data_IF_763333138565
#
_entry.id   IF_763333138565
#
_cell.length_a   1.000
_cell.length_b   1.000
_cell.length_c   1.000
_cell.angle_alpha   90.00
_cell.angle_beta   90.00
_cell.angle_gamma   90.00
#
_symmetry.space_group_name_H-M   'P 1'
#
loop_
_entity.id
_entity.type
_entity.pdbx_description
1 polymer ?
#
# COMPACT_ATOMS: atom_id res chain seq x y z
N UNK A 1 -6.71 -20.90 -10.94
CA UNK A 1 -5.71 -21.40 -11.48
C UNK A 1 -4.68 -21.00 -9.83
N UNK A 2 -4.05 -21.41 -9.71
CA UNK A 2 -3.33 -20.88 -8.08
C UNK A 2 -2.37 -20.01 -8.78
N UNK A 3 -1.82 -19.09 -7.85
CA UNK A 3 -1.49 -18.11 -7.69
C UNK A 3 0.01 -18.55 -7.88
N UNK A 4 1.05 -17.46 -8.86
CA UNK A 4 2.22 -18.34 -9.08
C UNK A 4 3.20 -18.47 -8.33
N UNK A 5 4.02 -18.93 -7.78
CA UNK A 5 4.64 -19.01 -5.79
C UNK A 5 6.14 -18.23 -6.64
N UNK A 6 6.49 -18.50 -7.96
CA UNK A 6 7.96 -17.76 -7.86
C UNK A 6 7.81 -16.61 -8.05
N UNK A 7 6.95 -15.95 -7.75
CA UNK A 7 6.71 -14.32 -7.67
C UNK A 7 7.16 -14.05 -6.16
N UNK A 8 7.14 -15.09 -5.01
CA UNK A 8 7.72 -14.46 -4.02
C UNK A 8 9.26 -14.08 -3.25
N UNK A 9 9.04 -12.76 -3.18
CA UNK A 9 10.61 -12.07 -2.91
C UNK A 9 10.86 -11.70 -4.05
N UNK A 10 10.05 -11.81 -5.37
CA UNK A 10 10.14 -10.53 -6.40
C UNK A 10 10.00 -8.90 -5.62
N UNK A 11 10.90 -8.18 -6.31
CA UNK A 11 10.83 -6.57 -5.69
C UNK A 11 9.97 -6.11 -7.32
N UNK A 12 9.46 -5.06 -7.34
CA UNK A 12 8.32 -4.08 -7.86
C UNK A 12 9.03 -2.46 -7.89
N UNK A 13 10.29 -2.11 -8.19
CA UNK A 13 10.24 -0.48 -7.95
C UNK A 13 9.22 0.01 -8.63
N UNK A 14 8.42 1.04 -7.95
CA UNK A 14 7.56 2.37 -8.83
C UNK A 14 8.44 2.91 -9.77
N UNK A 15 8.03 3.18 -10.90
CA UNK A 15 9.06 3.93 -12.20
C UNK A 15 8.82 4.63 -11.76
N UNK A 16 7.85 6.00 -10.97
CA UNK A 16 7.60 7.29 -10.87
C UNK A 16 7.33 7.67 -9.62
N UNK A 17 7.77 8.79 -8.83
CA UNK A 17 7.25 9.06 -7.72
C UNK A 17 6.16 9.77 -7.34
N UNK A 18 5.89 9.87 -6.31
CA UNK A 18 4.81 11.01 -6.10
C UNK A 18 4.85 11.78 -5.38
N UNK A 19 4.51 13.08 -5.39
CA UNK A 19 4.58 14.09 -4.47
C UNK A 19 3.33 14.47 -4.11
N UNK A 20 3.40 14.29 -3.03
CA UNK A 20 2.16 14.41 -1.42
C UNK A 20 1.99 16.20 -1.64
N UNK A 21 0.03 16.57 -2.56
CA UNK A 21 0.03 17.49 -2.67
C UNK A 21 -0.96 18.02 -1.05
N UNK A 22 -1.22 19.40 -0.32
CA UNK A 22 -1.90 19.60 0.76
C UNK A 22 -3.61 19.35 0.16
N UNK A 23 -3.95 19.12 -0.93
CA UNK A 23 -4.80 18.92 -1.51
C UNK A 23 -5.21 17.10 -1.44
N UNK A 24 -4.41 16.63 -1.68
CA UNK A 24 -4.46 14.55 -1.93
C UNK A 24 -4.79 14.66 -0.19
N UNK A 25 -3.96 15.41 0.63
CA UNK A 25 -3.92 14.86 2.14
C UNK A 25 -5.62 15.06 2.63
N UNK A 26 -6.04 16.60 1.91
CA UNK A 26 -7.29 17.13 2.73
C UNK A 26 -8.77 16.14 1.54
N UNK A 27 -8.21 15.86 0.24
CA UNK A 27 -9.58 15.50 -0.11
C UNK A 27 -9.45 14.10 0.43
N UNK A 28 -8.48 13.32 0.98
CA UNK A 28 -8.38 11.57 1.68
C UNK A 28 -9.35 12.02 3.31
N UNK A 29 -8.76 13.24 3.62
CA UNK A 29 -8.82 13.34 5.00
C UNK A 29 -10.86 13.35 5.12
N UNK A 30 -11.35 14.21 4.18
CA UNK A 30 -12.72 14.40 3.85
C UNK A 30 -13.54 13.25 3.39
N UNK A 31 -12.90 12.33 2.96
CA UNK A 31 -13.55 11.18 2.24
C UNK A 31 -13.67 10.25 3.00
N UNK A 32 -12.78 9.83 4.44
CA UNK A 32 -12.17 9.01 5.70
C UNK A 32 -13.26 9.71 6.44
N UNK A 33 -13.82 10.56 6.57
CA UNK A 33 -14.29 11.82 7.46
C UNK A 33 -13.81 11.98 9.13
N UNK A 34 -12.55 12.55 8.75
CA UNK A 34 -11.43 12.13 9.73
C UNK A 34 -11.25 14.08 9.55
N UNK A 35 -11.85 14.67 10.97
CA UNK A 35 -11.75 16.10 11.07
C UNK A 35 -10.87 16.78 11.53
N UNK A 36 -9.30 16.14 12.02
CA UNK A 36 -8.22 16.37 12.64
C UNK A 36 -7.38 17.69 11.86
N UNK A 37 -7.79 18.86 12.35
CA UNK A 37 -7.25 19.81 11.66
C UNK A 37 -5.80 20.01 11.32
N UNK A 38 -5.00 19.40 11.56
CA UNK A 38 -3.55 19.26 11.26
C UNK A 38 -3.45 18.27 9.49
N UNK A 39 -4.48 17.79 9.32
CA UNK A 39 -4.90 17.73 8.16
C UNK A 39 -5.19 18.64 6.58
N UNK A 40 -5.61 19.69 7.53
CA UNK A 40 -6.11 20.88 6.36
C UNK A 40 -5.49 22.10 6.91
N UNK A 41 -5.50 23.02 7.96
CA UNK A 41 -4.49 23.44 8.20
C UNK A 41 -2.66 23.76 8.79
N UNK A 42 -2.46 24.16 7.64
CA UNK A 42 -0.86 23.89 8.56
C UNK A 42 -0.40 24.88 9.59
N UNK A 43 -0.91 25.97 9.97
CA UNK A 43 -0.89 26.07 11.12
C UNK A 43 -1.22 25.31 12.65
N UNK A 44 -2.07 24.37 12.25
CA UNK A 44 -2.58 23.66 13.25
C UNK A 44 -1.56 22.54 13.07
N UNK A 45 -1.04 22.10 12.13
CA UNK A 45 0.17 21.22 11.96
C UNK A 45 1.41 21.80 12.43
N UNK A 46 1.76 23.00 12.53
CA UNK A 46 3.05 23.54 12.72
C UNK A 46 3.19 23.56 14.57
N UNK A 47 1.59 24.10 14.81
CA UNK A 47 1.62 23.84 16.16
C UNK A 47 1.98 22.18 16.99
N UNK A 48 1.68 21.36 16.45
CA UNK A 48 2.23 19.96 16.60
C UNK A 48 3.25 19.61 16.88
N UNK A 49 4.45 20.50 15.42
CA UNK A 49 6.05 20.46 15.46
C UNK A 49 5.94 19.66 14.04
N UNK A 50 5.02 19.84 13.36
CA UNK A 50 5.29 18.79 12.21
C UNK A 50 5.90 20.44 11.04
N UNK A 51 5.83 20.02 9.54
CA UNK A 51 6.72 21.17 8.73
C UNK A 51 5.62 21.80 8.20
N UNK A 52 4.30 21.04 7.88
CA UNK A 52 2.87 21.25 7.07
C UNK A 52 2.25 20.41 7.39
N UNK A 53 0.82 20.39 6.51
CA UNK A 53 -0.16 19.40 6.80
C UNK A 53 0.31 17.83 6.54
N UNK A 54 -0.40 16.98 7.74
CA UNK A 54 0.48 15.48 7.47
C UNK A 54 -1.07 14.85 6.98
N UNK A 55 -1.05 13.69 6.72
CA UNK A 55 -1.63 12.85 6.53
C UNK A 55 -1.78 11.96 6.92
N UNK A 56 -3.56 11.76 6.95
CA UNK A 56 -4.17 10.63 7.69
C UNK A 56 -3.25 9.16 8.15
N UNK A 57 -3.38 8.45 8.81
CA UNK A 57 -2.47 7.42 8.79
C UNK A 57 -2.68 6.24 7.71
N UNK A 58 -3.85 6.00 7.23
CA UNK A 58 -4.04 5.17 6.40
C UNK A 58 -4.13 5.83 5.33
N UNK A 59 -3.59 7.12 4.57
CA UNK A 59 -3.27 7.24 3.41
C UNK A 59 -2.47 7.14 2.45
N UNK A 60 -1.87 6.17 2.74
CA UNK A 60 -0.70 5.32 2.05
C UNK A 60 -1.51 4.30 1.31
N UNK A 61 -2.70 3.87 1.76
CA UNK A 61 -2.72 2.89 0.41
C UNK A 61 -3.84 4.01 -1.15
N UNK A 62 -3.44 5.37 -0.88
CA UNK A 62 -3.57 5.42 -2.27
C UNK A 62 -2.35 5.78 -2.99
N UNK A 63 -1.46 5.24 -2.77
CA UNK A 63 -0.24 4.86 -3.37
C UNK A 63 -0.58 4.34 -3.92
N UNK A 64 -0.49 2.50 -3.66
CA UNK A 64 -0.70 1.14 -4.35
C UNK A 64 -1.95 1.93 -5.89
N UNK A 65 -2.86 2.19 -5.47
CA UNK A 65 -3.96 2.73 -6.53
C UNK A 65 -2.77 3.52 -7.92
N UNK A 66 -2.09 4.01 -7.37
CA UNK A 66 -1.15 4.95 -8.32
C UNK A 66 -0.28 4.33 -8.55
N UNK A 67 0.41 3.38 -8.13
CA UNK A 67 1.23 2.61 -8.64
C UNK A 67 1.18 1.02 -8.73
N UNK A 68 -0.03 1.20 -9.57
CA UNK A 68 -0.74 0.08 -9.72
C UNK A 68 -0.01 -0.89 -11.13
N UNK A 69 0.57 0.11 -11.79
CA UNK A 69 1.31 -0.43 -12.98
C UNK A 69 2.50 -1.54 -12.51
N UNK A 70 2.98 -0.55 -11.51
CA UNK A 70 4.31 -1.34 -10.70
C UNK A 70 4.14 -1.90 -9.92
N UNK A 71 3.04 -2.95 -9.73
CA UNK A 71 2.56 -3.90 -8.65
C UNK A 71 2.50 -5.33 -8.94
N UNK A 72 2.56 -6.53 -8.46
CA UNK A 72 2.17 -7.74 -8.50
C UNK A 72 1.70 -8.13 -9.34
N UNK A 73 0.61 -7.48 -8.22
CA UNK A 73 -1.14 -7.58 -8.82
C UNK A 73 -1.47 -7.52 -10.71
N UNK A 74 -0.58 -6.16 -11.09
CA UNK A 74 -1.22 -6.25 -12.68
C UNK A 74 -0.01 -6.92 -13.19
N UNK A 75 0.76 -8.19 -12.75
CA UNK A 75 1.64 -9.00 -13.52
C UNK A 75 0.48 -10.17 -13.98
N UNK A 76 0.18 -9.77 -15.25
CA UNK A 76 -0.41 -10.95 -15.53
C UNK A 76 0.01 -12.49 -15.56
N UNK A 77 1.65 -12.95 -15.15
CA UNK A 77 1.82 -14.22 -14.83
C UNK A 77 1.93 -14.47 -13.54
N UNK A 78 2.02 -13.57 -12.42
CA UNK A 78 1.29 -14.33 -11.13
C UNK A 78 -0.08 -14.62 -11.08
N UNK A 79 -1.01 -14.84 -12.37
CA UNK A 79 -2.31 -15.96 -12.31
C UNK A 79 -3.37 -15.59 -11.73
N UNK A 80 -3.62 -14.09 -11.18
CA UNK A 80 -4.63 -13.45 -10.01
C UNK A 80 -5.73 -13.14 -10.54
N UNK A 81 -6.88 -14.15 -10.60
CA UNK A 81 -8.14 -13.58 -10.90
C UNK A 81 -9.12 -12.79 -9.90
N UNK A 82 -9.03 -11.52 -10.44
CA UNK A 82 -9.39 -10.31 -9.61
C UNK A 82 -10.77 -10.41 -9.28
N UNK A 83 -12.07 -11.03 -9.80
CA UNK A 83 -13.54 -12.08 -9.81
C UNK A 83 -13.49 -12.67 -8.36
N UNK A 84 -12.26 -13.09 -7.85
CA UNK A 84 -12.17 -13.58 -6.91
C UNK A 84 -11.29 -13.91 -5.56
N UNK A 85 -11.42 -12.05 -5.78
CA UNK A 85 -10.08 -11.92 -4.78
C UNK A 85 -11.08 -11.13 -3.64
N UNK A 86 -10.35 -10.79 -2.48
CA UNK A 86 -11.09 -10.04 -1.51
C UNK A 86 -9.63 -9.50 -0.62
N UNK A 87 -9.85 -8.00 -0.68
CA UNK A 87 -9.34 -7.74 0.56
C UNK A 87 -9.43 -7.98 2.02
N UNK A 88 -8.33 -8.75 2.56
CA UNK A 88 -7.88 -9.76 3.72
C UNK A 88 -7.76 -8.59 4.93
N UNK A 89 -6.64 -7.80 4.73
CA UNK A 89 -6.01 -7.43 6.21
C UNK A 89 -5.47 -5.84 5.33
N UNK A 90 -5.00 -4.67 5.90
CA UNK A 90 -4.00 -3.85 5.93
C UNK A 90 -3.39 -3.40 7.15
N UNK A 91 -2.17 -3.54 7.26
CA UNK A 91 -1.21 -2.64 7.75
C UNK A 91 -0.67 -1.60 7.52
N UNK A 92 -0.18 -0.70 8.70
CA UNK A 92 0.53 0.47 8.11
C UNK A 92 1.52 0.63 9.57
N UNK A 93 3.05 0.36 9.14
CA UNK A 93 4.17 1.07 9.89
C UNK A 93 4.50 2.32 9.73
N UNK A 94 4.07 3.23 10.50
CA UNK A 94 4.88 4.57 9.35
C UNK A 94 6.27 4.81 10.58
N UNK A 95 7.22 5.26 10.18
CA UNK A 95 8.29 5.56 10.69
C UNK A 95 8.41 7.02 11.14
N UNK A 96 7.77 7.80 10.22
CA UNK A 96 7.29 8.95 10.31
C UNK A 96 5.71 9.37 9.57
N UNK A 97 5.14 10.35 10.26
CA UNK A 97 3.96 11.09 9.54
C UNK A 97 4.30 11.76 7.90
N UNK A 98 3.49 11.61 7.52
CA UNK A 98 3.29 11.79 5.52
C UNK A 98 3.22 13.50 5.68
N UNK A 99 3.86 14.09 5.16
CA UNK A 99 3.63 16.00 4.88
C UNK A 99 3.37 16.10 3.85
N UNK A 100 2.84 17.32 3.56
CA UNK A 100 2.34 17.77 2.16
C UNK A 100 4.05 18.42 1.96
N UNK A 101 4.65 18.14 1.08
CA UNK A 101 6.03 18.34 0.50
C UNK A 101 6.57 16.95 0.17
N UNK A 102 6.45 15.76 0.48
CA UNK A 102 7.21 14.69 0.70
C UNK A 102 7.11 14.40 -0.99
N UNK A 103 8.08 13.62 -0.87
CA UNK A 103 8.52 13.67 -2.97
C UNK A 103 8.86 11.80 -2.07
N UNK A 104 7.55 10.64 -1.88
CA UNK A 104 7.69 9.72 -1.93
C UNK A 104 7.89 8.67 -3.51
N UNK A 105 8.86 7.43 -3.03
CA UNK A 105 8.33 6.16 -3.84
C UNK A 105 8.18 4.84 -3.06
N UNK A 106 8.10 4.12 -3.87
CA UNK A 106 7.56 2.76 -3.11
C UNK A 106 8.52 1.42 -4.39
N UNK A 107 8.33 0.51 -2.95
CA UNK A 107 9.11 -1.34 -3.61
C UNK A 107 7.43 -1.82 -3.06
N UNK A 108 7.24 -2.79 -3.74
CA UNK A 108 6.56 -3.63 -3.66
C UNK A 108 7.11 -5.08 -3.53
N UNK A 109 6.82 -5.89 -3.02
CA UNK A 109 7.00 -7.53 -3.11
C UNK A 109 6.00 -8.21 -2.27
N UNK A 110 5.81 -9.35 -2.82
CA UNK A 110 5.05 -10.42 -2.74
C UNK A 110 6.05 -11.18 -1.31
N UNK A 111 5.71 -11.22 -0.40
CA UNK A 111 6.63 -11.76 0.52
C UNK A 111 5.48 -13.10 1.05
N UNK A 112 4.80 -13.57 0.87
CA UNK A 112 4.49 -14.87 1.15
C UNK A 112 3.05 -15.15 0.36
N UNK A 113 3.10 -16.86 -0.58
CA UNK A 113 1.79 -17.07 -0.91
C UNK A 113 1.28 -18.61 -0.32
N UNK A 114 0.09 -18.82 0.43
CA UNK A 114 0.08 -19.90 1.10
C UNK A 114 -1.47 -20.68 1.23
N UNK A 115 -1.99 -21.52 1.01
CA UNK A 115 -3.01 -22.70 1.42
C UNK A 115 -3.64 -21.95 2.00
N UNK A 116 -4.99 -21.33 2.01
CA UNK A 116 -5.81 -21.64 3.47
C UNK A 116 -7.03 -22.06 3.62
N UNK A 117 -7.36 -23.65 3.51
CA UNK A 117 -8.38 -24.49 3.08
C UNK A 117 -8.37 -24.69 1.35
N UNK A 118 -8.90 -24.15 0.70
CA UNK A 118 -9.74 -24.21 -0.61
C UNK A 118 -9.27 -22.67 -1.31
N UNK A 119 -8.76 -21.84 -0.30
CA UNK A 119 -8.32 -19.92 -0.77
C UNK A 119 -6.82 -20.58 -0.92
N UNK A 120 -6.24 -19.15 -1.21
CA UNK A 120 -5.00 -18.92 -1.53
C UNK A 120 -5.05 -17.70 -1.05
N UNK A 121 -4.44 -17.35 0.54
CA UNK A 121 -3.40 -16.23 1.01
C UNK A 121 -2.11 -15.18 0.39
N UNK A 122 -2.31 -14.40 -0.61
CA UNK A 122 -0.85 -13.74 -0.72
C UNK A 122 -0.97 -12.15 0.42
N UNK A 123 0.33 -12.42 0.58
CA UNK A 123 0.70 -11.09 1.50
C UNK A 123 1.68 -10.14 0.72
N UNK A 124 1.64 -8.78 0.75
CA UNK A 124 2.19 -8.32 -0.38
C UNK A 124 2.84 -6.82 0.56
N UNK A 125 4.10 -6.80 0.90
CA UNK A 125 4.87 -5.56 1.36
C UNK A 125 5.40 -4.41 0.39
N UNK A 126 4.82 -3.58 1.44
CA UNK A 126 5.37 -2.20 0.24
C UNK A 126 6.02 -1.41 0.89
N UNK A 127 7.80 -0.87 1.05
CA UNK A 127 8.43 0.04 1.28
C UNK A 127 8.44 1.13 0.67
N UNK A 128 7.74 2.53 1.29
CA UNK A 128 7.97 3.76 0.79
C UNK A 128 9.02 4.82 1.71
N UNK A 129 9.59 4.83 0.25
CA UNK A 129 11.09 5.65 0.88
C UNK A 129 10.54 7.47 0.30
N UNK A 130 11.22 8.31 1.10
CA UNK A 130 11.40 10.04 0.71
C UNK A 130 12.20 9.50 -0.63
N UNK A 131 12.69 11.14 -1.05
CA UNK A 131 13.73 11.04 -2.37
C UNK A 131 15.25 11.34 -1.79
N UNK A 132 15.24 11.80 -0.27
CA UNK A 132 16.45 11.23 0.64
C UNK A 132 17.09 9.81 0.68
N UNK A 133 16.32 9.12 0.35
CA UNK A 133 16.30 7.27 0.59
C UNK A 133 15.40 7.18 2.14
N UNK A 134 15.23 7.98 2.64
CA UNK A 134 14.30 7.89 4.16
C UNK A 134 13.40 6.71 4.24
N UNK A 135 13.33 6.16 5.28
CA UNK A 135 12.07 4.85 5.00
C UNK A 135 10.96 5.87 6.02
N UNK A 136 9.65 6.18 5.09
CA UNK A 136 8.58 6.79 5.64
C UNK A 136 7.84 5.53 6.16
N UNK A 137 7.15 4.52 5.64
CA UNK A 137 6.35 4.05 6.13
C UNK A 137 6.78 2.15 5.36
N UNK A 138 6.27 1.21 6.07
CA UNK A 138 6.14 0.15 5.83
C UNK A 138 4.54 -0.22 5.67
N UNK A 139 4.41 -0.68 4.58
CA UNK A 139 2.82 -1.74 4.50
C UNK A 139 2.40 -2.76 4.51
N UNK A 140 1.81 -3.66 4.96
CA UNK A 140 1.34 -5.28 4.52
C UNK A 140 -0.43 -4.69 3.97
N UNK A 141 -0.44 -5.67 2.88
CA UNK A 141 -1.67 -5.98 2.30
C UNK A 141 -1.54 -7.81 2.39
N UNK A 142 -2.80 -8.16 3.19
CA UNK A 142 -3.31 -8.81 2.31
C UNK A 142 -4.65 -9.14 1.94
N UNK A 143 -4.71 -10.34 0.76
CA UNK A 143 -5.54 -10.64 -0.07
C UNK A 143 -5.87 -12.18 -0.75
N UNK A 144 -7.39 -11.99 -0.63
CA UNK A 144 -7.54 -13.75 -0.38
C UNK A 144 -8.52 -14.28 -1.72
N UNK A 145 -7.37 -15.03 -2.55
CA UNK A 145 -7.80 -15.79 -3.34
C UNK A 145 -8.61 -17.27 -3.18
N UNK A 146 -10.30 -16.76 -3.52
CA UNK A 146 -11.07 -17.82 -3.24
C UNK A 146 -11.52 -19.10 -4.33
N UNK A 147 -11.19 -20.19 -3.52
CA UNK A 147 -11.21 -21.19 -4.40
C UNK A 147 -10.26 -21.56 -5.69
N UNK A 148 -9.07 -21.13 -4.98
CA UNK A 148 -7.87 -20.75 -6.13
C UNK A 148 -6.65 -22.18 -5.68
N UNK A 149 -6.63 -22.17 -4.55
CA UNK A 149 -5.77 -23.54 -4.16
C UNK A 149 -5.51 -24.84 -5.11
N UNK A 150 -4.67 -25.11 -4.81
CA UNK A 150 -4.17 -26.46 -5.52
C UNK A 150 -5.33 -27.73 -4.74
N UNK A 151 -5.58 -28.45 -5.38
CA UNK A 151 -6.42 -29.36 -4.93
C UNK A 151 -5.20 -30.86 -4.03
N UNK A 152 -5.59 -30.70 -3.30
CA UNK A 152 -4.62 -32.19 -2.88
C UNK A 152 -5.72 -33.25 -2.98
N UNK A 153 -4.18 -34.18 -3.76
CA UNK A 153 -4.68 -35.28 -4.02
C UNK A 153 -4.80 -36.03 -2.81
N UNK A 154 -6.52 -36.91 -2.60
CA UNK A 154 -6.68 -37.48 -1.56
C UNK A 154 -5.48 -38.68 -1.46
#
# INVERSE_FOLDING_TARGET
MPINREFIGRDYPASETFEVGREHIRSFAVAIGDPNPAYVDPAAARALGHPDVIAPPTFLTTLGFRFGLDSPVADAALGLDYSLVVHGEQQFELHRPVCAGDVLSSTQRVEQIKDVGRNELMVMVTEVTAADGEKVATTRMSIVSRGTAAKKDA
#
